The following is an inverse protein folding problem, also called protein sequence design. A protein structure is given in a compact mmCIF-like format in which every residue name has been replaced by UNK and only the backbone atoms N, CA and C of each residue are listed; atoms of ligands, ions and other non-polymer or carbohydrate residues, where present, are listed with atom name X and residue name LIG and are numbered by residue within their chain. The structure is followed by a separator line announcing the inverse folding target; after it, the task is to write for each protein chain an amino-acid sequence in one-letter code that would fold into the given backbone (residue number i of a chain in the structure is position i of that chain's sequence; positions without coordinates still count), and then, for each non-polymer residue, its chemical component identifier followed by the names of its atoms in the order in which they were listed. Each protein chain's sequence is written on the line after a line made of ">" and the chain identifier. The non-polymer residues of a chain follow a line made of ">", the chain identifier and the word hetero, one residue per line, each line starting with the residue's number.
data_IF_598103901169
#
_entry.id   IF_598103901169
#
_cell.length_a   1.000
_cell.length_b   1.000
_cell.length_c   1.000
_cell.angle_alpha   90.00
_cell.angle_beta   90.00
_cell.angle_gamma   90.00
#
_symmetry.space_group_name_H-M   'P 1'
#
loop_
_entity.id
_entity.type
_entity.pdbx_description
1 polymer ?
#
# COMPACT_ATOMS: atom_id res chain seq x y z
N UNK A 1 15.53 0.81 18.64
CA UNK A 1 16.38 -0.10 18.21
C UNK A 1 16.03 -0.40 16.26
N UNK A 2 16.27 0.06 15.70
CA UNK A 2 15.75 -0.31 14.49
C UNK A 2 15.39 -1.30 13.85
N UNK A 3 14.20 -2.00 13.34
CA UNK A 3 13.58 -3.14 13.01
C UNK A 3 14.75 -3.77 11.73
N UNK A 4 15.34 -4.68 12.11
CA UNK A 4 16.46 -5.29 10.85
C UNK A 4 15.45 -5.95 10.09
N UNK A 5 15.23 -5.62 8.36
CA UNK A 5 14.78 -6.76 7.31
C UNK A 5 15.75 -7.72 7.05
N UNK A 6 15.23 -9.21 7.26
CA UNK A 6 15.90 -9.64 6.21
C UNK A 6 16.18 -9.59 4.93
N UNK A 7 17.21 -10.26 4.20
CA UNK A 7 17.56 -9.93 2.54
C UNK A 7 16.50 -10.78 1.89
N UNK A 8 15.61 -10.28 0.68
CA UNK A 8 14.41 -10.51 0.39
C UNK A 8 14.74 -11.86 -0.41
N UNK A 9 14.35 -13.08 -0.16
CA UNK A 9 14.50 -14.11 -1.45
C UNK A 9 14.01 -13.25 -2.87
N UNK A 10 15.25 -13.82 -3.57
CA UNK A 10 15.04 -13.41 -4.84
C UNK A 10 14.46 -14.59 -5.65
N UNK A 11 14.27 -14.85 -6.55
CA UNK A 11 14.01 -15.56 -7.74
C UNK A 11 14.65 -15.20 -9.05
N UNK A 12 15.31 -15.70 -9.79
CA UNK A 12 15.81 -15.29 -10.93
C UNK A 12 14.51 -15.21 -12.23
N UNK A 13 14.03 -14.73 -13.07
CA UNK A 13 13.83 -15.27 -14.51
C UNK A 13 14.44 -16.67 -15.39
N UNK A 14 13.03 -17.20 -15.32
CA UNK A 14 13.35 -18.47 -16.11
C UNK A 14 13.70 -18.25 -17.71
N UNK A 15 14.08 -17.20 -18.35
CA UNK A 15 14.28 -16.51 -19.18
C UNK A 15 14.79 -15.30 -19.79
N UNK A 16 15.72 -15.36 -20.31
CA UNK A 16 16.05 -13.87 -20.33
C UNK A 16 15.84 -13.28 -21.47
N UNK A 17 15.63 -11.93 -21.95
CA UNK A 17 15.86 -10.79 -20.85
C UNK A 17 14.54 -10.63 -19.53
N UNK A 18 15.16 -10.01 -18.48
CA UNK A 18 14.34 -10.14 -17.47
C UNK A 18 13.73 -8.81 -17.80
N UNK A 19 12.11 -9.11 -18.00
CA UNK A 19 11.16 -7.94 -18.86
C UNK A 19 10.33 -7.31 -17.67
N UNK A 20 10.41 -7.85 -16.36
CA UNK A 20 9.21 -7.40 -15.11
C UNK A 20 9.90 -7.81 -13.45
N UNK A 21 9.96 -7.28 -12.92
CA UNK A 21 9.98 -7.49 -11.70
C UNK A 21 8.64 -7.32 -10.74
N UNK A 22 8.62 -8.28 -9.80
CA UNK A 22 7.28 -8.45 -9.46
C UNK A 22 8.06 -8.37 -7.48
N UNK A 23 7.70 -7.71 -6.75
CA UNK A 23 7.83 -7.34 -5.71
C UNK A 23 6.48 -7.75 -4.46
N UNK A 24 6.76 -9.21 -4.11
CA UNK A 24 5.59 -9.38 -3.58
C UNK A 24 5.66 -9.50 -1.91
N UNK A 25 4.54 -9.14 -1.12
CA UNK A 25 4.72 -9.23 0.43
C UNK A 25 3.75 -10.09 0.85
N UNK A 26 4.43 -11.24 1.93
CA UNK A 26 3.58 -12.39 3.03
C UNK A 26 2.94 -11.48 3.55
N UNK A 27 1.52 -12.78 4.10
CA UNK A 27 0.95 -12.49 5.00
C UNK A 27 1.69 -12.57 6.46
N UNK A 28 1.38 -12.21 7.75
CA UNK A 28 1.51 -11.89 8.68
C UNK A 28 2.29 -13.00 9.31
N UNK A 29 3.71 -13.58 9.55
CA UNK A 29 3.31 -14.63 10.64
C UNK A 29 4.29 -15.95 9.34
N UNK A 30 4.38 -15.13 8.54
CA UNK A 30 5.48 -15.84 7.27
C UNK A 30 6.79 -14.94 7.01
N UNK A 31 7.02 -15.65 5.82
CA UNK A 31 8.22 -15.20 5.15
C UNK A 31 8.15 -15.36 3.53
N UNK A 32 9.10 -14.40 3.26
CA UNK A 32 9.48 -14.64 1.54
C UNK A 32 9.79 -15.98 1.13
N UNK A 33 10.62 -16.75 1.79
CA UNK A 33 11.32 -18.12 2.22
C UNK A 33 9.89 -19.23 1.77
N UNK A 34 8.91 -19.30 2.88
CA UNK A 34 7.65 -19.56 2.85
C UNK A 34 6.73 -19.33 1.55
N UNK A 35 6.66 -17.94 1.52
CA UNK A 35 5.52 -17.57 0.74
C UNK A 35 5.61 -17.49 -0.97
N UNK A 36 6.84 -17.32 -1.16
CA UNK A 36 7.23 -17.08 -2.73
C UNK A 36 7.10 -18.15 -3.17
N UNK A 37 8.06 -19.70 -2.57
CA UNK A 37 7.77 -20.89 -3.57
C UNK A 37 6.57 -21.38 -3.36
N UNK A 38 5.77 -21.31 -2.87
CA UNK A 38 3.72 -21.61 -2.62
C UNK A 38 2.81 -21.20 -3.75
N UNK A 39 3.32 -19.42 -3.96
CA UNK A 39 2.55 -18.89 -4.66
C UNK A 39 3.43 -19.12 -5.97
N UNK A 40 4.46 -19.29 -6.09
CA UNK A 40 4.62 -18.97 -7.80
C UNK A 40 4.76 -20.87 -8.33
N UNK A 41 4.38 -21.82 -7.39
CA UNK A 41 3.84 -23.39 -7.87
C UNK A 41 2.55 -23.17 -7.83
N UNK A 42 1.77 -22.12 -7.33
CA UNK A 42 0.31 -22.68 -7.56
C UNK A 42 -0.04 -22.42 -9.20
N UNK A 43 -0.64 -23.67 -9.45
CA UNK A 43 -1.32 -24.03 -10.68
C UNK A 43 -2.67 -22.39 -11.30
N UNK A 44 -2.25 -22.55 -12.51
CA UNK A 44 -3.00 -21.65 -13.54
C UNK A 44 -3.25 -22.11 -14.43
N UNK A 45 -4.72 -22.10 -14.66
CA UNK A 45 -5.51 -23.19 -15.82
C UNK A 45 -5.62 -24.31 -15.69
N UNK A 46 -6.45 -24.75 -16.58
CA UNK A 46 -6.41 -26.16 -16.87
C UNK A 46 -5.08 -26.98 -16.84
N UNK A 47 -5.86 -27.72 -16.58
CA UNK A 47 -4.54 -29.55 -17.15
C UNK A 47 -4.85 -29.25 -18.11
N UNK A 48 -2.73 -29.25 -18.82
CA UNK A 48 -2.51 -29.60 -20.10
C UNK A 48 -2.91 -31.26 -20.72
N UNK A 49 -3.61 -31.93 -21.25
CA UNK A 49 -3.22 -33.72 -20.83
C UNK A 49 -1.99 -33.86 -21.75
N UNK A 50 -2.02 -33.03 -23.04
CA UNK A 50 -0.43 -33.35 -23.89
C UNK A 50 0.59 -33.15 -23.48
N UNK A 51 0.78 -31.94 -22.15
CA UNK A 51 2.39 -31.92 -21.77
C UNK A 51 2.23 -32.16 -20.17
N UNK A 52 0.88 -32.50 -19.60
CA UNK A 52 1.30 -33.78 -18.16
C UNK A 52 1.62 -32.90 -17.20
N UNK A 53 1.23 -31.07 -17.17
CA UNK A 53 1.90 -29.94 -16.69
C UNK A 53 0.49 -29.01 -16.50
N UNK A 54 0.16 -28.62 -15.10
CA UNK A 54 -0.40 -27.08 -15.15
C UNK A 54 0.48 -26.04 -15.31
N UNK A 55 0.06 -25.45 -16.08
CA UNK A 55 1.21 -24.03 -15.65
C UNK A 55 1.23 -23.42 -14.50
N UNK A 56 2.53 -22.98 -14.44
CA UNK A 56 2.46 -22.36 -13.01
C UNK A 56 2.68 -21.25 -12.81
N UNK A 57 2.31 -20.42 -12.07
CA UNK A 57 2.76 -18.78 -11.85
C UNK A 57 4.65 -18.31 -12.45
N UNK A 58 5.16 -19.28 -12.29
CA UNK A 58 6.52 -18.82 -12.55
C UNK A 58 6.26 -19.26 -14.21
N UNK A 59 5.65 -19.96 -14.79
CA UNK A 59 5.26 -20.47 -16.09
C UNK A 59 4.74 -19.62 -17.29
N UNK A 60 3.94 -18.86 -16.22
CA UNK A 60 2.71 -17.71 -17.00
C UNK A 60 3.82 -16.65 -17.33
N UNK A 61 5.22 -16.18 -16.28
CA UNK A 61 5.69 -15.23 -16.90
C UNK A 61 7.34 -15.68 -16.45
N UNK A 62 8.00 -15.97 -17.57
CA UNK A 62 9.00 -16.80 -17.65
C UNK A 62 10.18 -15.54 -17.50
N UNK A 63 9.81 -14.57 -18.36
CA UNK A 63 10.33 -13.26 -17.89
C UNK A 63 10.65 -12.84 -16.84
N UNK A 64 10.20 -12.67 -15.97
CA UNK A 64 9.97 -12.09 -14.45
C UNK A 64 10.65 -12.56 -13.53
N UNK A 65 11.34 -11.67 -12.96
CA UNK A 65 12.17 -11.66 -11.78
C UNK A 65 10.98 -11.16 -10.36
N UNK A 66 11.18 -12.57 -9.61
CA UNK A 66 10.43 -12.30 -8.15
C UNK A 66 11.10 -12.07 -7.16
N UNK A 67 10.70 -10.81 -6.08
CA UNK A 67 11.43 -10.16 -5.17
C UNK A 67 10.29 -10.74 -4.25
N UNK A 68 10.86 -11.66 -2.41
CA UNK A 68 9.75 -11.71 -1.81
C UNK A 68 10.46 -11.01 -0.82
N UNK A 69 10.04 -10.07 -0.08
CA UNK A 69 10.71 -9.69 1.26
C UNK A 69 10.21 -10.28 2.33
N UNK A 70 10.71 -10.07 3.55
CA UNK A 70 10.27 -10.89 4.87
C UNK A 70 10.43 -10.11 5.51
N UNK A 71 9.14 -9.83 6.51
CA UNK A 71 8.68 -8.61 7.11
C UNK A 71 10.03 -8.36 8.30
N UNK A 72 10.00 -7.48 9.06
CA UNK A 72 11.39 -7.85 10.71
C UNK A 72 9.96 -8.38 12.14
N UNK A 73 10.62 -9.11 12.50
CA UNK A 73 10.81 -9.84 13.47
C UNK A 73 10.25 -8.66 14.75
N UNK A 74 8.97 -8.49 15.02
CA UNK A 74 8.44 -7.78 16.07
C UNK A 74 7.43 -8.55 17.10
N UNK A 75 7.18 -7.90 17.87
CA UNK A 75 5.84 -8.80 19.36
C UNK A 75 4.63 -8.19 18.39
N UNK A 76 3.33 -9.01 18.35
CA UNK A 76 1.97 -9.19 18.33
C UNK A 76 1.52 -8.68 19.12
N UNK A 77 0.88 -7.64 19.52
CA UNK A 77 -0.15 -7.61 20.55
C UNK A 77 -1.20 -8.15 20.37
N UNK A 78 -1.59 -8.96 19.16
CA UNK A 78 -2.94 -9.70 18.97
C UNK A 78 -2.66 -10.91 19.42
N UNK A 79 -1.31 -11.12 19.49
CA UNK A 79 -0.91 -12.94 20.14
C UNK A 79 -0.30 -13.02 21.31
N UNK A 80 -1.23 -12.40 22.18
CA UNK A 80 -0.14 -11.92 23.48
C UNK A 80 1.15 -12.06 23.26
N UNK A 81 1.76 -11.22 22.49
CA UNK A 81 3.10 -10.89 21.95
C UNK A 81 3.82 -11.95 22.02
N UNK A 82 3.42 -12.79 21.00
CA UNK A 82 4.41 -13.54 20.04
C UNK A 82 5.11 -12.87 19.34
N UNK A 83 6.50 -13.47 19.42
CA UNK A 83 7.20 -12.65 18.75
C UNK A 83 7.40 -13.27 16.82
N UNK A 84 7.23 -12.58 15.68
CA UNK A 84 6.69 -13.13 14.99
C UNK A 84 7.14 -12.14 13.37
N UNK A 85 6.94 -12.64 12.08
CA UNK A 85 7.05 -11.65 11.21
C UNK A 85 6.17 -10.93 11.12
N UNK A 86 6.37 -9.46 10.96
CA UNK A 86 4.94 -8.44 10.93
C UNK A 86 5.22 -7.66 10.08
N UNK A 87 4.97 -6.81 9.27
CA UNK A 87 4.85 -5.35 8.60
C UNK A 87 4.68 -4.61 9.68
N UNK A 88 3.93 -4.77 10.18
CA UNK A 88 3.26 -3.69 11.73
C UNK A 88 2.29 -4.77 12.72
N UNK A 89 2.37 -3.98 13.86
CA UNK A 89 1.82 -4.27 15.08
C UNK A 89 -0.31 -3.73 14.61
N UNK A 90 -1.03 -4.49 14.87
CA UNK A 90 -2.06 -4.71 15.43
C UNK A 90 -3.09 -5.15 16.49
N UNK A 91 -4.22 -4.30 17.07
CA UNK A 91 -4.88 -4.39 17.97
C UNK A 91 -5.86 -5.78 18.10
N UNK A 92 -6.01 -5.70 16.80
CA UNK A 92 -7.20 -7.10 16.83
C UNK A 92 -7.34 -6.96 15.22
N UNK A 93 -7.70 -8.58 15.09
CA UNK A 93 -8.02 -8.95 13.56
C UNK A 93 -9.11 -8.81 12.95
N UNK A 94 -10.20 -8.13 13.93
CA UNK A 94 -11.58 -8.24 13.28
C UNK A 94 -12.70 -6.87 13.55
N UNK A 95 -13.31 -6.42 13.25
CA UNK A 95 -13.26 -5.42 11.80
C UNK A 95 -11.98 -4.99 11.79
N UNK A 96 -11.56 -3.84 10.26
CA UNK A 96 -10.36 -3.37 10.82
C UNK A 96 -11.05 -2.29 12.04
N UNK A 97 -9.58 -2.40 13.07
CA UNK A 97 -9.96 -2.02 14.07
C UNK A 97 -9.26 -0.60 14.27
N UNK A 98 -10.10 0.13 13.96
CA UNK A 98 -10.68 1.94 14.46
C UNK A 98 -9.81 1.92 15.44
N UNK A 99 -10.19 1.20 17.06
CA UNK A 99 -9.10 1.02 18.16
C UNK A 99 -7.15 1.23 17.84
N UNK A 100 -7.16 1.62 18.57
CA UNK A 100 -5.61 1.65 18.30
C UNK A 100 -5.19 1.18 17.44
N UNK A 101 -5.36 2.34 16.75
CA UNK A 101 -4.56 2.20 15.00
C UNK A 101 -3.08 2.63 15.29
N UNK A 102 -2.61 4.01 16.05
CA UNK A 102 -2.02 4.28 16.81
C UNK A 102 -0.55 3.15 16.60
N UNK A 103 -0.89 2.02 17.05
CA UNK A 103 -0.16 0.74 17.50
C UNK A 103 0.92 0.75 16.27
N UNK A 104 0.08 0.41 14.95
CA UNK A 104 0.34 0.24 13.64
C UNK A 104 1.59 1.23 13.12
N UNK A 105 1.65 2.59 13.45
CA UNK A 105 2.32 3.87 12.99
C UNK A 105 3.98 3.75 12.95
N UNK A 106 4.49 2.98 14.24
CA UNK A 106 6.14 2.88 14.05
C UNK A 106 6.10 1.69 12.91
N UNK A 107 5.68 0.84 13.32
CA UNK A 107 6.03 -0.56 12.28
C UNK A 107 5.85 0.11 10.62
N UNK A 108 4.36 0.99 10.26
CA UNK A 108 4.27 1.13 9.05
C UNK A 108 5.45 2.20 8.45
N UNK A 109 6.02 2.85 8.92
CA UNK A 109 6.51 3.77 8.92
C UNK A 109 8.20 3.26 8.33
N UNK A 110 8.60 2.36 9.26
CA UNK A 110 9.67 1.71 9.19
C UNK A 110 9.74 0.51 7.86
N UNK A 111 8.31 0.30 7.71
CA UNK A 111 8.07 -0.62 6.62
C UNK A 111 8.06 0.10 5.25
N UNK A 112 7.31 1.28 5.28
CA UNK A 112 7.46 2.42 3.65
C UNK A 112 8.65 2.33 3.98
N UNK A 113 9.41 2.72 4.52
CA UNK A 113 10.94 3.44 4.57
C UNK A 113 11.71 2.57 3.64
N UNK A 114 11.79 1.15 4.08
CA UNK A 114 12.47 -0.56 3.80
C UNK A 114 11.61 -0.89 2.18
N UNK A 115 10.72 -0.57 2.00
CA UNK A 115 9.35 -1.03 0.93
C UNK A 115 10.18 -0.17 -0.41
N UNK A 116 10.38 1.27 -0.27
CA UNK A 116 10.65 2.48 -1.00
C UNK A 116 12.31 2.38 -1.21
N UNK A 117 13.10 2.14 -0.46
CA UNK A 117 14.47 1.63 -1.02
C UNK A 117 14.50 0.20 -1.97
N UNK A 118 13.96 -0.68 -1.53
CA UNK A 118 13.64 -1.88 -2.49
C UNK A 118 12.82 -1.55 -3.80
N UNK A 119 12.11 -0.84 -4.07
CA UNK A 119 11.45 -0.33 -5.20
C UNK A 119 12.59 0.28 -6.01
N UNK A 120 13.15 1.15 -5.31
CA UNK A 120 14.39 2.00 -6.23
C UNK A 120 15.52 1.04 -6.18
N UNK A 121 15.88 -0.03 -5.93
CA UNK A 121 16.85 -0.64 -6.23
C UNK A 121 16.21 -1.18 -6.98
N UNK A 122 14.96 -2.28 -7.29
CA UNK A 122 14.35 -2.74 -8.08
C UNK A 122 14.14 -2.12 -9.56
N UNK A 123 14.06 -1.21 -9.67
CA UNK A 123 13.95 -0.03 -9.90
C UNK A 123 14.70 0.05 -11.63
N UNK A 124 15.85 0.50 -10.60
CA UNK A 124 17.73 1.10 -11.29
C UNK A 124 17.69 -0.91 -11.86
N UNK A 125 17.42 -1.89 -11.74
CA UNK A 125 17.65 -3.14 -12.05
C UNK A 125 17.17 -3.79 -12.95
N UNK A 126 15.85 -3.09 -13.05
CA UNK A 126 14.91 -4.20 -14.27
C UNK A 126 15.40 -3.46 -15.43
N UNK A 127 15.03 -3.94 -16.73
CA UNK A 127 15.64 -3.11 -17.47
C UNK A 127 14.86 -1.76 -18.24
N UNK A 128 13.31 -2.33 -18.18
CA UNK A 128 11.73 -1.24 -18.39
C UNK A 128 11.68 -0.12 -17.40
N UNK A 129 12.71 0.30 -15.88
CA UNK A 129 12.35 0.75 -15.51
C UNK A 129 11.41 0.47 -14.69
N UNK A 130 10.60 1.81 -14.57
CA UNK A 130 9.66 2.16 -13.47
C UNK A 130 8.54 0.98 -13.70
N UNK A 131 7.77 1.52 -14.97
CA UNK A 131 7.21 0.50 -15.97
C UNK A 131 6.97 -1.03 -15.66
N UNK A 132 8.23 -1.76 -15.10
CA UNK A 132 8.17 -2.92 -15.15
C UNK A 132 8.10 -3.72 -13.76
N UNK A 133 7.92 -2.96 -12.70
CA UNK A 133 7.89 -3.24 -11.52
C UNK A 133 6.29 -3.21 -11.00
N UNK A 134 5.55 -4.16 -10.78
CA UNK A 134 4.72 -5.11 -10.17
C UNK A 134 4.90 -5.10 -8.83
N UNK A 135 4.54 -4.49 -7.65
CA UNK A 135 4.22 -4.48 -6.65
C UNK A 135 2.63 -4.49 -6.26
N UNK A 136 3.21 -5.36 -4.84
CA UNK A 136 1.64 -5.97 -3.95
C UNK A 136 1.83 -6.96 -2.92
N UNK A 137 0.93 -7.57 -2.75
CA UNK A 137 1.11 -8.56 -1.50
C UNK A 137 -0.23 -9.36 -1.00
N UNK A 138 -0.28 -10.01 0.49
CA UNK A 138 -1.24 -10.77 0.58
C UNK A 138 -1.58 -10.66 2.02
N UNK A 139 -2.91 -10.53 2.30
CA UNK A 139 -3.30 -10.08 3.79
C UNK A 139 -2.34 -8.77 4.60
N UNK A 140 -1.91 -9.34 5.55
CA UNK A 140 -1.25 -7.67 6.41
C UNK A 140 0.03 -7.28 4.89
N UNK A 141 0.57 -7.99 4.30
CA UNK A 141 1.49 -7.79 3.02
C UNK A 141 0.53 -6.91 2.32
N UNK A 142 -0.62 -7.05 1.25
CA UNK A 142 -1.02 -5.87 1.05
C UNK A 142 -1.54 -5.02 1.47
N UNK A 143 -1.90 -4.76 3.16
CA UNK A 143 -2.20 -3.65 4.09
C UNK A 143 -1.01 -2.70 4.18
N UNK A 144 0.19 -3.57 4.20
CA UNK A 144 1.06 -2.63 3.75
C UNK A 144 2.06 -1.92 2.41
N UNK A 145 1.75 -2.99 1.60
CA UNK A 145 2.10 -2.66 0.03
C UNK A 145 0.84 -1.32 -0.21
N UNK A 146 -0.11 -1.00 -0.10
CA UNK A 146 -1.29 -0.17 -0.14
C UNK A 146 -0.30 1.36 0.21
N UNK A 147 -0.19 0.79 1.62
CA UNK A 147 0.12 2.37 2.35
C UNK A 147 1.61 2.88 2.33
N UNK A 148 2.12 1.87 1.57
CA UNK A 148 4.01 2.08 0.48
C UNK A 148 3.32 2.87 -0.48
N UNK A 149 2.14 2.25 -1.26
CA UNK A 149 1.94 2.75 -2.50
C UNK A 149 1.71 4.42 -2.56
N UNK A 150 0.43 4.68 -1.39
CA UNK A 150 -0.51 6.07 -1.52
C UNK A 150 0.83 7.00 -0.95
N UNK A 151 2.07 6.68 -0.18
CA UNK A 151 3.36 7.29 0.27
C UNK A 151 4.30 7.26 -0.73
N UNK A 152 4.08 6.44 -1.86
CA UNK A 152 5.49 6.94 -2.87
C UNK A 152 5.33 7.50 -3.90
N UNK A 153 6.57 8.24 -3.63
CA UNK A 153 6.56 9.81 -4.20
C UNK A 153 7.80 9.58 -5.47
N UNK A 154 7.92 8.68 -5.73
CA UNK A 154 8.17 8.15 -7.77
C UNK A 154 7.09 8.68 -8.53
N UNK A 155 7.56 7.75 -9.61
CA UNK A 155 6.96 7.52 -10.78
C UNK A 155 5.90 6.49 -10.77
N UNK A 156 4.89 6.41 -11.11
CA UNK A 156 4.01 5.09 -11.18
C UNK A 156 4.32 3.99 -11.53
N UNK A 157 4.36 3.16 -11.18
CA UNK A 157 4.64 1.39 -11.27
C UNK A 157 4.04 0.91 -12.12
N UNK A 158 4.62 -0.47 -13.02
CA UNK A 158 3.73 -0.82 -14.30
C UNK A 158 2.41 -1.39 -13.44
N UNK A 159 2.02 -1.96 -11.87
CA UNK A 159 1.04 -2.06 -11.52
C UNK A 159 1.35 -2.66 -10.12
N UNK A 160 0.24 -2.37 -9.52
CA UNK A 160 -0.01 -2.85 -8.31
C UNK A 160 -1.15 -3.97 -7.92
N UNK A 161 -0.70 -5.10 -6.81
CA UNK A 161 -2.01 -6.39 -6.83
C UNK A 161 -2.35 -6.41 -5.04
N UNK A 162 -2.95 -6.47 -4.86
CA UNK A 162 -3.52 -6.94 -3.56
C UNK A 162 -4.61 -8.32 -3.32
N UNK A 163 -3.94 -9.27 -2.15
CA UNK A 163 -4.73 -10.48 -1.92
C UNK A 163 -5.44 -10.11 -0.59
N UNK A 164 -6.70 -10.81 -0.35
CA UNK A 164 -7.00 -10.94 0.88
C UNK A 164 -6.56 -9.93 2.60
N UNK A 165 -6.26 -8.67 1.75
CA UNK A 165 -6.12 -7.80 2.56
C UNK A 165 -7.10 -6.66 3.21
N UNK A 166 -6.20 -5.17 3.67
CA UNK A 166 -7.51 -4.28 3.97
C UNK A 166 -6.45 -3.21 3.84
N UNK A 167 -7.54 -1.76 3.77
CA UNK A 167 -6.39 -0.44 3.53
C UNK A 167 -6.42 -0.24 4.98
N UNK A 168 -4.98 -0.19 5.82
CA UNK A 168 -5.11 0.85 7.13
C UNK A 168 -5.01 2.56 6.85
N UNK A 169 -6.55 2.63 8.45
CA UNK A 169 -6.62 4.10 8.09
C UNK A 169 -7.90 4.42 7.51
N UNK A 170 -8.31 3.52 6.76
CA UNK A 170 -9.33 3.68 6.10
C UNK A 170 -10.42 4.84 6.08
N UNK A 171 -11.24 4.67 7.39
CA UNK A 171 -12.42 5.38 8.13
C UNK A 171 -11.63 7.27 8.09
N UNK A 172 -10.39 7.09 8.95
CA UNK A 172 -9.63 8.51 8.86
C UNK A 172 -9.34 9.08 6.92
N UNK A 173 -8.70 8.32 6.31
CA UNK A 173 -8.84 8.45 4.83
C UNK A 173 -9.79 8.87 3.81
N UNK A 174 -10.93 8.48 4.62
CA UNK A 174 -12.43 8.86 3.78
C UNK A 174 -13.27 10.31 4.60
N UNK A 175 -12.83 10.20 6.08
CA UNK A 175 -13.12 11.47 6.85
C UNK A 175 -12.19 12.57 6.09
N UNK A 176 -10.50 12.48 6.16
CA UNK A 176 -10.07 13.71 5.48
C UNK A 176 -10.57 13.54 3.92
N UNK A 177 -10.28 13.04 2.89
CA UNK A 177 -11.39 12.95 1.52
C UNK A 177 -12.74 13.51 1.70
N UNK A 178 -13.60 13.90 2.80
CA UNK A 178 -14.77 14.24 2.94
C UNK A 178 -14.81 15.19 3.45
N UNK A 179 -13.94 16.23 3.96
CA UNK A 179 -14.06 17.56 4.64
C UNK A 179 -13.98 18.62 3.76
N UNK A 180 -14.87 18.87 3.03
CA UNK A 180 -15.78 19.90 2.55
C UNK A 180 -15.13 21.25 3.98
N UNK A 181 -14.16 21.86 3.22
CA UNK A 181 -13.68 23.59 4.14
C UNK A 181 -14.94 24.15 4.42
N UNK A 182 -15.37 23.97 6.07
CA UNK A 182 -16.82 24.73 6.18
C UNK A 182 -16.18 26.29 6.38
N UNK A 183 -15.79 27.24 4.93
CA UNK A 183 -15.68 28.46 5.02
C UNK A 183 -16.26 28.95 6.05
N UNK A 184 -16.16 29.28 7.46
CA UNK A 184 -16.87 29.87 8.18
C UNK A 184 -17.54 31.27 7.56
N UNK A 185 -18.76 30.82 6.48
CA UNK A 185 -19.63 31.71 5.89
C UNK A 185 -19.92 32.53 7.46
N UNK A 186 -19.54 33.47 8.40
CA UNK A 186 -19.37 34.07 9.22
C UNK A 186 -20.98 35.05 8.56
N UNK A 187 -21.97 34.66 8.85
CA UNK A 187 -23.42 35.63 9.18
C UNK A 187 -23.33 37.13 8.95
N UNK A 188 -22.76 37.73 7.74
CA UNK A 188 -23.13 38.81 8.02
C UNK A 188 -24.62 39.55 7.85
N UNK A 189 -24.15 39.95 9.76
CA UNK A 189 -25.23 41.13 10.30
C UNK A 189 -24.61 42.27 9.42
N UNK A 190 -25.40 43.61 8.74
CA UNK A 190 -24.91 44.39 8.64
C UNK A 190 -24.75 45.63 9.96
N UNK A 191 -23.56 45.77 9.71
CA UNK A 191 -23.20 46.94 9.84
C UNK A 191 -22.51 47.72 10.47
N UNK A 192 -21.46 48.55 9.29
CA UNK A 192 -20.29 49.35 10.25
C UNK A 192 -18.50 49.09 9.70
N UNK A 193 -18.04 49.61 8.89
CA UNK A 193 -16.75 49.69 7.95
C UNK A 193 -15.67 49.39 9.35
N UNK A 194 -14.73 48.37 9.46
CA UNK A 194 -13.61 48.20 9.85
C UNK A 194 -12.64 47.87 8.49
N UNK A 195 -12.03 49.02 8.06
CA UNK A 195 -10.91 48.47 6.98
C UNK A 195 -9.83 48.13 8.20
N UNK A 196 -9.54 46.86 8.30
CA UNK A 196 -8.26 46.42 8.92
C UNK A 196 -6.90 46.30 7.72
N UNK A 197 -6.07 47.16 8.00
CA UNK A 197 -4.71 47.29 7.32
C UNK A 197 -3.56 46.20 7.02
N UNK A 198 -3.60 45.20 8.28
CA UNK A 198 -3.19 43.79 8.71
C UNK A 198 -3.41 42.70 8.07
N UNK A 199 -4.69 42.78 7.16
CA UNK A 199 -4.83 41.49 6.16
C UNK A 199 -3.94 41.47 4.88
N UNK A 200 -2.64 41.00 5.89
CA UNK A 200 -1.33 40.70 4.60
C UNK A 200 -1.90 39.41 3.74
N UNK A 201 -2.36 39.55 2.73
CA UNK A 201 -2.10 38.51 1.36
C UNK A 201 -2.51 37.17 2.14
N UNK A 202 -3.90 36.93 2.58
CA UNK A 202 -4.35 35.51 1.91
C UNK A 202 -4.23 34.85 1.01
N UNK A 203 -2.99 34.67 0.48
CA UNK A 203 -2.67 34.20 -0.76
C UNK A 203 -3.70 32.80 -0.82
N UNK A 204 -4.57 32.79 -1.94
CA UNK A 204 -5.22 31.82 -2.32
C UNK A 204 -4.54 30.28 -1.95
N UNK A 205 -4.76 30.22 -1.26
CA UNK A 205 -4.33 28.62 -0.65
C UNK A 205 -5.26 27.57 -1.79
N UNK A 206 -4.59 27.30 -2.59
CA UNK A 206 -5.38 26.36 -3.88
C UNK A 206 -6.06 25.04 -2.93
N UNK A 207 -6.95 25.11 -2.94
CA UNK A 207 -7.88 24.09 -2.48
C UNK A 207 -7.39 22.92 -2.66
N UNK A 208 -6.43 21.68 -1.76
CA UNK A 208 -5.73 20.64 -2.09
C UNK A 208 -6.92 19.79 -2.43
N UNK A 209 -6.44 18.97 -3.63
CA UNK A 209 -7.06 17.32 -3.45
C UNK A 209 -7.32 17.09 -3.00
N UNK A 210 -9.48 15.92 -2.57
CA UNK A 210 -9.58 16.02 -1.66
C UNK A 210 -8.71 14.30 -1.06
N UNK A 211 -8.20 13.75 -2.25
CA UNK A 211 -7.54 12.87 -1.71
C UNK A 211 -6.20 13.11 -2.06
N UNK A 212 -5.67 14.37 -2.09
CA UNK A 212 -4.16 14.50 -1.48
C UNK A 212 -3.89 15.51 -0.11
N UNK A 213 -5.21 15.71 0.08
CA UNK A 213 -5.19 16.24 1.56
C UNK A 213 -5.45 14.83 2.23
N UNK A 214 -6.07 13.66 2.09
CA UNK A 214 -5.97 12.78 3.00
C UNK A 214 -4.47 11.63 2.84
N UNK A 215 -3.99 11.82 1.97
CA UNK A 215 -2.41 11.30 1.22
C UNK A 215 -1.32 11.89 2.60
N UNK A 216 -1.74 13.26 2.18
CA UNK A 216 -1.00 14.40 3.47
C UNK A 216 -1.02 14.12 4.67
N UNK A 217 -2.56 14.06 5.00
CA UNK A 217 -2.74 13.40 6.41
C UNK A 217 -1.86 12.45 6.91
N UNK A 218 -2.53 11.17 5.87
CA UNK A 218 -1.20 9.88 6.47
C UNK A 218 -0.09 9.54 6.28
N UNK A 219 0.70 10.84 5.62
CA UNK A 219 2.02 11.15 5.44
C UNK A 219 2.63 11.76 6.97
N UNK A 220 1.45 12.62 7.76
CA UNK A 220 1.88 13.09 8.91
C UNK A 220 1.20 12.31 9.73
N UNK A 221 0.20 11.53 9.68
CA UNK A 221 0.00 10.69 10.64
C UNK A 221 1.70 9.59 10.99
N UNK A 222 1.91 8.91 10.07
CA UNK A 222 2.82 8.03 10.07
C UNK A 222 4.18 8.31 10.21
N UNK A 223 4.05 10.07 10.32
CA UNK A 223 5.69 10.47 10.96
C UNK A 223 6.55 9.69 9.55
N UNK A 224 6.94 9.62 8.58
CA UNK A 224 7.90 9.04 7.83
C UNK A 224 8.86 10.28 7.40
N UNK A 225 9.66 10.82 7.37
CA UNK A 225 11.02 11.43 7.23
C UNK A 225 11.14 11.95 6.43
N UNK A 226 10.53 10.93 4.98
CA UNK A 226 11.04 11.53 3.57
C UNK A 226 10.25 12.14 2.90
N UNK A 227 8.89 13.01 3.15
CA UNK A 227 7.93 12.78 2.22
C UNK A 227 7.99 14.82 2.62
N UNK A 228 8.11 15.57 1.99
CA UNK A 228 7.53 16.96 1.82
C UNK A 228 6.43 16.71 1.21
N UNK A 229 5.41 17.17 1.72
CA UNK A 229 4.29 17.41 0.99
C UNK A 229 4.35 18.26 -0.24
N UNK A 230 4.74 18.59 -1.11
CA UNK A 230 5.41 18.98 -2.08
C UNK A 230 4.55 18.69 -3.48
N UNK A 231 3.96 17.31 -2.98
CA UNK A 231 3.45 16.64 -4.22
C UNK A 231 2.21 17.20 -4.92
N UNK A 232 2.48 17.65 -6.06
CA UNK A 232 1.51 18.37 -6.54
C UNK A 232 0.97 17.14 -7.78
N UNK A 233 0.99 15.79 -7.81
CA UNK A 233 0.45 15.07 -8.24
C UNK A 233 0.92 13.91 -7.87
N UNK A 234 -0.39 12.70 -7.58
CA UNK A 234 -0.55 11.59 -6.89
C UNK A 234 0.26 10.31 -8.35
N UNK A 235 1.14 9.93 -7.85
CA UNK A 235 1.49 8.77 -8.59
C UNK A 235 0.52 7.68 -8.51
N UNK A 236 0.48 7.35 -7.04
CA UNK A 236 -0.31 6.07 -7.10
C UNK A 236 -1.97 5.95 -7.95
N UNK A 237 -2.71 7.29 -8.35
CA UNK A 237 -3.88 7.51 -9.41
C UNK A 237 -3.37 6.44 -10.79
N UNK A 238 -2.24 6.50 -11.23
CA UNK A 238 -1.84 5.96 -12.75
C UNK A 238 -1.62 4.39 -12.58
N UNK A 239 -1.19 4.28 -11.36
CA UNK A 239 -0.96 2.80 -11.31
C UNK A 239 -2.31 2.15 -11.51
N UNK A 240 -2.32 0.65 -12.26
CA UNK A 240 -3.59 -0.23 -12.66
C UNK A 240 -2.90 -0.72 -11.48
N UNK A 241 -4.63 -1.35 -10.57
CA UNK A 241 -4.52 -2.02 -9.46
C UNK A 241 -5.70 -2.97 -9.33
N UNK A 242 -5.30 -4.62 -9.21
CA UNK A 242 -6.40 -5.36 -9.13
C UNK A 242 -6.08 -5.86 -7.16
N UNK A 243 -7.14 -5.88 -7.42
CA UNK A 243 -7.82 -6.27 -5.81
C UNK A 243 -8.28 -7.38 -6.09
N UNK A 244 -7.64 -8.47 -5.13
CA UNK A 244 -8.74 -10.06 -5.02
C UNK A 244 -9.22 -10.48 -3.39
N UNK A 245 -10.21 -11.01 -3.18
CA UNK A 245 -10.37 -11.29 -2.28
C UNK A 245 -11.28 -12.63 -2.15
N UNK A 246 -10.65 -13.72 -1.23
CA UNK A 246 -11.20 -15.19 -1.41
C UNK A 246 -12.82 -15.06 -0.51
N UNK A 247 -13.72 -15.77 -1.42
CA UNK A 247 -15.21 -15.99 -1.39
C UNK A 247 -15.35 -16.98 -0.01
N UNK A 248 -14.35 -17.86 0.32
CA UNK A 248 -14.31 -18.49 1.62
C UNK A 248 -13.55 -17.69 2.45
N UNK A 249 -12.72 -16.79 2.76
CA UNK A 249 -12.88 -15.97 3.35
C UNK A 249 -13.65 -15.61 4.40
N UNK A 250 -13.89 -15.78 5.80
CA UNK A 250 -14.32 -15.76 6.51
C UNK A 250 -15.64 -14.06 6.68
N UNK A 251 -16.79 -14.68 6.76
CA UNK A 251 -18.04 -13.41 5.93
C UNK A 251 -17.29 -12.13 6.04
N UNK A 252 -17.20 -11.43 7.32
CA UNK A 252 -16.21 -10.35 7.58
C UNK A 252 -15.37 -10.01 6.56
N UNK A 253 -14.72 -10.66 6.28
CA UNK A 253 -12.78 -10.74 5.69
C UNK A 253 -13.74 -10.30 4.05
N UNK A 254 -14.68 -10.96 3.31
CA UNK A 254 -15.34 -10.75 1.37
C UNK A 254 -15.72 -9.60 1.56
N UNK A 255 -16.53 -8.68 2.53
CA UNK A 255 -17.00 -7.46 2.52
C UNK A 255 -15.23 -6.71 2.96
N UNK A 256 -14.44 -6.80 3.66
CA UNK A 256 -13.45 -6.27 3.15
C UNK A 256 -12.94 -5.88 1.77
N UNK A 257 -12.26 -6.86 1.11
CA UNK A 257 -12.43 -7.05 -0.68
C UNK A 257 -13.53 -5.82 -1.19
N UNK A 258 -14.54 -6.31 -0.67
CA UNK A 258 -15.40 -5.01 -1.75
C UNK A 258 -14.93 -3.64 -0.94
N UNK A 259 -15.20 -3.59 0.40
CA UNK A 259 -15.06 -2.28 0.67
C UNK A 259 -13.83 -1.40 0.60
N UNK A 260 -12.12 -2.36 0.34
CA UNK A 260 -11.68 -2.26 -0.53
C UNK A 260 -11.44 -1.59 -2.02
N UNK A 261 -12.19 -2.79 -2.51
CA UNK A 261 -12.52 -2.51 -3.89
C UNK A 261 -13.15 -0.93 -3.57
N UNK A 262 -14.29 -0.29 -3.49
CA UNK A 262 -14.95 0.03 -3.41
C UNK A 262 -14.17 2.02 -3.18
N UNK A 263 -13.20 1.81 -2.29
CA UNK A 263 -12.25 3.06 -2.17
C UNK A 263 -11.09 2.84 -2.62
N UNK A 264 -10.79 1.77 -2.92
CA UNK A 264 -9.18 1.39 -3.48
C UNK A 264 -9.55 2.08 -5.08
N UNK A 265 -10.70 1.69 -5.73
CA UNK A 265 -11.49 2.63 -6.63
C UNK A 265 -11.52 3.89 -6.29
N UNK A 266 -12.16 4.37 -5.67
CA UNK A 266 -12.98 5.78 -4.89
C UNK A 266 -11.53 6.62 -5.13
N UNK A 267 -10.76 6.49 -3.95
CA UNK A 267 -9.28 7.31 -4.32
C UNK A 267 -8.60 7.03 -5.28
N UNK A 268 -8.59 5.94 -5.79
CA UNK A 268 -7.47 5.74 -7.38
C UNK A 268 -7.88 6.25 -8.02
N UNK A 269 -9.25 6.43 -8.66
CA UNK A 269 -9.93 6.85 -9.63
C UNK A 269 -11.00 8.27 -9.54
N UNK A 270 -10.78 8.51 -8.44
CA UNK A 270 -10.62 10.07 -7.86
C UNK A 270 -10.19 10.88 -7.66
N UNK A 271 -8.92 10.51 -7.32
CA UNK A 271 -7.13 10.86 -7.46
C UNK A 271 -7.33 11.18 -9.03
#
# INVERSE_FOLDING_TARGET
>A
MTSSYPSPLVVEPLSMPNKQTFILLHGRGSSGEKFGPALLGTPIGSFEPLTGKTASLANAFPHARFVFPTAARRWATIYRRAYTNQWFDNWKLDPPATDREELQIPGLCETVSYLHDLLRAEIALVPGGVSSIVFGGLSQGCAASLIALLLWEGEPIGAALGMCGWLPFRMRLDEQASEEQVQNTGTVNSDEDIFDPFEADAGNEAVLDPSLRAICWLRDEIDCPAASCDATSLACQNIPLFLGHGVEDDRGQTQFGKNMRDLGIGILKKC
#
